data_IF_415706319988
#
_entry.id   IF_415706319988
#
_cell.length_a   1.000
_cell.length_b   1.000
_cell.length_c   1.000
_cell.angle_alpha   90.00
_cell.angle_beta   90.00
_cell.angle_gamma   90.00
#
_symmetry.space_group_name_H-M   'P 1'
#
loop_
_entity.id
_entity.type
_entity.pdbx_description
1 polymer ?
#
# COMPACT_ATOMS: atom_id res chain seq x y z
N UNK A 1 -0.45 6.82 24.36
CA UNK A 1 0.57 6.06 23.23
C UNK A 1 1.87 6.66 23.07
N UNK A 2 3.18 5.29 22.24
CA UNK A 2 4.54 5.87 22.27
C UNK A 2 4.78 6.27 21.16
N UNK A 3 5.18 7.71 21.22
CA UNK A 3 5.83 8.51 19.58
C UNK A 3 7.58 8.30 19.71
N UNK A 4 7.95 7.58 18.88
CA UNK A 4 9.51 7.79 18.34
C UNK A 4 9.73 8.72 17.60
N UNK A 5 10.37 9.95 18.09
CA UNK A 5 10.97 11.00 16.97
C UNK A 5 12.90 10.76 16.24
N UNK A 6 12.54 11.46 15.23
CA UNK A 6 13.39 11.86 14.34
C UNK A 6 13.63 10.25 13.52
N UNK A 7 12.87 9.79 13.37
CA UNK A 7 13.41 8.15 12.57
C UNK A 7 13.23 8.51 10.88
N UNK A 8 15.03 8.21 10.98
CA UNK A 8 15.59 8.25 9.16
C UNK A 8 14.79 6.94 8.17
N UNK A 9 14.04 6.91 7.43
CA UNK A 9 13.76 5.75 6.72
C UNK A 9 14.90 5.32 5.80
N UNK A 10 15.77 4.32 6.38
CA UNK A 10 16.83 3.96 6.04
C UNK A 10 16.57 2.93 4.16
N UNK A 11 15.47 2.59 4.45
CA UNK A 11 15.06 1.42 3.21
C UNK A 11 13.77 0.96 3.35
N UNK A 12 13.64 0.01 2.74
CA UNK A 12 12.12 -0.29 2.47
C UNK A 12 12.17 -2.39 3.34
N UNK A 13 11.82 -2.76 3.48
CA UNK A 13 11.46 -3.73 4.19
C UNK A 13 10.58 -4.93 3.69
N UNK A 14 9.65 -5.53 3.94
CA UNK A 14 8.70 -6.75 3.22
C UNK A 14 7.50 -5.61 3.29
N UNK A 15 6.61 -6.21 2.56
CA UNK A 15 5.13 -6.18 2.32
C UNK A 15 5.24 -3.85 1.53
N UNK A 16 6.38 -3.90 1.39
CA UNK A 16 6.77 -2.23 1.05
C UNK A 16 6.59 -1.48 2.49
N UNK A 17 6.82 -1.64 3.78
CA UNK A 17 6.90 -0.91 4.59
C UNK A 17 8.60 -0.16 4.63
N UNK A 18 8.15 1.04 4.91
CA UNK A 18 9.95 1.99 5.32
C UNK A 18 10.28 1.24 6.64
N UNK A 19 11.75 0.81 6.71
CA UNK A 19 12.21 0.59 7.56
C UNK A 19 13.42 1.54 8.22
N UNK A 20 13.58 1.97 9.35
CA UNK A 20 14.28 2.94 10.15
C UNK A 20 14.98 1.90 11.63
N UNK A 21 15.28 3.41 12.54
CA UNK A 21 15.37 2.76 14.03
C UNK A 21 15.17 3.97 14.98
N UNK A 22 14.95 3.14 16.20
CA UNK A 22 14.98 3.65 16.84
C UNK A 22 16.62 4.89 17.45
N UNK A 23 16.83 5.61 18.82
CA UNK A 23 17.53 5.85 19.08
C UNK A 23 18.86 4.62 19.87
N UNK A 24 17.82 3.93 20.50
CA UNK A 24 18.50 2.81 21.33
C UNK A 24 18.87 1.67 20.09
N UNK A 25 18.28 1.75 19.18
CA UNK A 25 18.79 0.92 17.43
C UNK A 25 18.00 -0.23 17.38
N UNK A 26 16.86 -0.25 17.65
CA UNK A 26 15.71 -1.03 17.63
C UNK A 26 15.02 -1.00 15.97
N UNK A 27 14.63 -1.44 15.12
CA UNK A 27 14.30 -1.40 14.10
C UNK A 27 12.99 -1.17 14.07
N UNK A 28 12.59 -0.32 13.21
CA UNK A 28 10.79 0.46 13.51
C UNK A 28 10.34 0.19 11.90
N UNK A 29 9.25 -0.52 11.31
CA UNK A 29 8.39 -0.76 10.19
C UNK A 29 7.87 0.57 10.65
N UNK A 30 7.42 1.18 9.47
CA UNK A 30 6.92 2.46 9.30
C UNK A 30 6.09 2.03 7.67
N UNK A 31 4.62 2.68 8.03
CA UNK A 31 3.61 2.41 6.73
C UNK A 31 3.53 3.94 5.82
N UNK A 32 3.37 4.18 4.40
CA UNK A 32 3.45 5.42 4.32
C UNK A 32 4.52 6.77 4.06
N UNK A 33 5.81 6.05 4.43
CA UNK A 33 6.97 6.67 4.03
C UNK A 33 7.66 5.80 2.88
N UNK A 34 8.52 6.86 2.37
CA UNK A 34 9.96 6.70 1.36
C UNK A 34 11.07 6.86 2.19
N UNK A 35 12.39 5.68 1.65
CA UNK A 35 13.10 5.86 1.63
C UNK A 35 13.78 7.53 1.99
N UNK A 36 14.48 7.89 2.82
CA UNK A 36 15.04 9.21 3.37
C UNK A 36 13.98 10.39 3.79
N UNK A 37 12.83 10.39 4.10
CA UNK A 37 12.44 10.73 4.84
C UNK A 37 12.40 10.63 6.45
N UNK A 38 12.69 12.02 6.91
CA UNK A 38 12.71 11.91 8.60
C UNK A 38 11.35 11.88 9.17
N UNK A 39 11.09 11.17 10.36
CA UNK A 39 9.66 11.50 10.76
C UNK A 39 9.19 10.66 12.06
N UNK A 40 8.46 11.43 13.05
CA UNK A 40 8.05 10.80 14.33
C UNK A 40 7.21 9.78 13.18
N UNK A 41 7.49 8.62 14.58
CA UNK A 41 6.44 7.29 14.61
C UNK A 41 5.84 7.36 15.44
N UNK A 42 4.61 7.16 15.20
CA UNK A 42 3.28 6.57 16.38
C UNK A 42 2.99 4.96 16.31
N UNK A 43 3.80 4.57 17.41
CA UNK A 43 3.84 3.13 17.53
C UNK A 43 2.53 2.74 18.40
N UNK A 44 1.75 1.92 17.04
CA UNK A 44 0.77 1.06 16.99
C UNK A 44 0.61 -0.53 17.43
N UNK A 45 2.35 -1.30 17.40
CA UNK A 45 2.94 -2.70 17.75
C UNK A 45 4.48 -2.31 18.17
N UNK A 46 4.23 -3.23 19.21
CA UNK A 46 5.90 -2.70 19.55
C UNK A 46 6.06 -4.70 20.31
N UNK A 47 7.33 -4.73 19.72
CA UNK A 47 7.94 -6.66 19.80
C UNK A 47 9.18 -6.46 20.52
N UNK A 48 9.63 -7.31 20.98
CA UNK A 48 11.22 -7.96 21.66
C UNK A 48 12.17 -7.15 20.26
N UNK A 49 12.20 -7.49 19.09
CA UNK A 49 13.31 -7.28 18.05
C UNK A 49 12.92 -5.95 17.11
N UNK A 50 11.39 -5.90 17.11
CA UNK A 50 11.03 -4.52 16.36
C UNK A 50 9.83 -3.98 16.86
N UNK A 51 9.38 -3.10 16.67
CA UNK A 51 8.01 -1.95 16.56
C UNK A 51 7.70 -1.31 15.16
N UNK A 52 5.97 -1.35 15.17
CA UNK A 52 5.64 -1.03 13.68
C UNK A 52 4.40 0.39 14.13
N UNK A 53 4.13 1.31 13.77
CA UNK A 53 3.98 2.49 13.55
C UNK A 53 3.43 3.12 12.27
N UNK A 54 2.90 4.32 12.62
CA UNK A 54 2.77 5.43 11.04
C UNK A 54 3.09 6.47 11.52
N UNK A 55 3.76 7.91 10.52
CA UNK A 55 3.92 8.45 11.04
C UNK A 55 3.20 9.70 11.52
N UNK A 56 3.40 10.26 11.99
CA UNK A 56 2.67 11.65 12.69
C UNK A 56 2.73 12.85 12.12
N UNK A 57 4.25 13.16 12.02
CA UNK A 57 4.52 14.22 11.70
C UNK A 57 6.08 13.94 10.61
N UNK A 58 6.39 14.70 9.76
CA UNK A 58 7.79 14.66 8.62
C UNK A 58 8.15 15.77 8.82
N UNK A 59 9.34 15.36 9.35
CA UNK A 59 10.30 16.81 9.54
C UNK A 59 10.88 17.36 8.22
N UNK A 60 11.46 15.98 7.24
CA UNK A 60 11.79 15.80 6.05
C UNK A 60 11.37 15.41 5.02
N UNK A 61 10.76 15.16 3.61
CA UNK A 61 11.09 14.19 2.84
C UNK A 61 11.60 14.15 2.24
N UNK A 62 12.03 12.69 1.40
CA UNK A 62 12.83 12.36 0.39
C UNK A 62 12.60 13.34 -0.58
N UNK A 63 14.05 12.82 -0.89
CA UNK A 63 14.04 13.95 -2.75
C UNK A 63 13.59 12.89 -3.57
N UNK A 64 13.18 11.53 -3.51
CA UNK A 64 12.61 10.03 -4.35
C UNK A 64 11.44 10.11 -4.34
N UNK A 65 10.25 11.42 -3.50
CA UNK A 65 9.08 11.33 -3.25
C UNK A 65 8.86 11.81 -4.67
N UNK A 66 7.83 10.89 -5.46
CA UNK A 66 6.94 11.83 -6.45
C UNK A 66 5.21 11.68 -6.15
N UNK A 67 4.35 12.67 -6.91
CA UNK A 67 3.22 12.26 -6.81
C UNK A 67 2.64 11.39 -7.33
N UNK A 68 1.86 10.28 -6.45
CA UNK A 68 1.37 9.23 -7.22
C UNK A 68 0.08 9.99 -8.26
N UNK A 69 0.21 8.72 -9.57
CA UNK A 69 -0.87 8.93 -10.76
C UNK A 69 -2.08 8.51 -10.01
N UNK A 70 -2.32 7.63 -9.47
CA UNK A 70 -3.92 7.06 -8.89
C UNK A 70 -3.98 7.84 -7.80
N UNK A 71 -5.75 8.74 -8.05
CA UNK A 71 -6.27 9.28 -6.72
C UNK A 71 -6.64 8.00 -5.79
N UNK A 72 -6.81 6.93 -5.49
CA UNK A 72 -6.93 5.69 -4.54
C UNK A 72 -5.91 5.85 -3.57
N UNK A 73 -4.25 5.73 -4.44
CA UNK A 73 -3.05 5.52 -3.62
C UNK A 73 -3.03 5.56 -2.36
N UNK A 74 -2.56 5.49 -1.31
CA UNK A 74 -2.61 4.89 0.00
C UNK A 74 -3.49 4.53 0.70
N UNK A 75 -4.78 4.43 0.07
CA UNK A 75 -6.50 3.83 1.10
C UNK A 75 -6.51 2.54 0.25
N UNK A 76 -6.16 2.25 -1.63
CA UNK A 76 -6.37 0.86 -1.89
C UNK A 76 -5.02 0.03 -1.68
N UNK A 77 -5.48 -1.25 -1.59
CA UNK A 77 -4.42 -2.23 -0.79
C UNK A 77 -3.42 -2.73 -2.54
N UNK A 78 -3.50 -2.13 -3.06
CA UNK A 78 -3.22 -2.58 -4.57
C UNK A 78 -1.74 -1.89 -5.34
N UNK A 79 -1.18 -0.87 -4.63
CA UNK A 79 -0.10 -0.16 -4.96
C UNK A 79 0.29 0.20 -3.35
N UNK A 80 1.81 0.37 -3.40
CA UNK A 80 2.60 0.49 -1.99
C UNK A 80 3.70 1.35 -2.71
N UNK A 81 3.96 2.19 -3.88
CA UNK A 81 5.44 2.80 -3.95
C UNK A 81 4.98 3.91 -5.05
N UNK A 82 4.00 4.40 -5.16
CA UNK A 82 3.61 5.36 -6.44
C UNK A 82 4.04 6.57 -5.99
N UNK A 83 4.13 6.65 -4.54
CA UNK A 83 4.73 7.58 -4.06
C UNK A 83 6.35 7.85 -4.12
N UNK A 84 7.17 7.10 -4.52
CA UNK A 84 8.60 6.46 -4.65
C UNK A 84 8.81 6.86 -6.00
N UNK A 85 10.26 7.63 -6.71
CA UNK A 85 10.86 7.40 -7.71
C UNK A 85 10.76 5.81 -8.64
N UNK A 86 10.48 5.91 -9.98
CA UNK A 86 10.91 4.57 -10.23
C UNK A 86 12.13 3.83 -10.21
N UNK A 87 13.29 4.92 -10.17
CA UNK A 87 14.63 4.61 -10.25
C UNK A 87 14.54 4.20 -8.62
N UNK A 88 14.74 4.66 -7.47
CA UNK A 88 14.82 4.32 -6.23
C UNK A 88 13.72 2.82 -5.96
N UNK A 89 12.79 2.95 -6.36
CA UNK A 89 11.90 1.53 -6.48
C UNK A 89 13.08 0.28 -7.11
N UNK A 90 13.70 0.45 -8.17
CA UNK A 90 14.32 -0.51 -8.93
C UNK A 90 15.80 -0.94 -7.96
N UNK A 91 16.24 0.08 -7.24
CA UNK A 91 17.11 0.47 -6.36
C UNK A 91 16.89 -0.75 -4.85
N UNK A 92 15.74 0.06 -4.51
CA UNK A 92 15.60 -0.55 -3.33
C UNK A 92 14.86 -2.38 -3.32
N UNK A 93 14.77 -2.68 -4.60
CA UNK A 93 14.56 -3.87 -5.07
C UNK A 93 15.37 -4.50 -5.12
N UNK A 94 16.45 -4.24 -5.66
CA UNK A 94 18.01 -4.54 -5.47
C UNK A 94 18.58 -4.97 -4.56
N UNK A 95 18.59 -4.06 -3.57
CA UNK A 95 19.05 -4.22 -1.70
C UNK A 95 18.36 -5.31 -1.48
N UNK A 96 17.15 -5.46 -1.67
CA UNK A 96 16.10 -6.75 -0.90
C UNK A 96 16.28 -7.94 -1.48
N UNK A 97 16.86 -8.56 -2.69
CA UNK A 97 17.21 -9.01 -3.42
C UNK A 97 18.72 -9.33 -3.05
N UNK A 98 19.69 -8.75 -2.69
CA UNK A 98 21.23 -8.97 -2.36
C UNK A 98 21.21 -9.03 -0.45
N UNK A 99 20.15 -8.82 -0.11
CA UNK A 99 20.39 -8.67 1.37
C UNK A 99 19.63 -10.14 1.94
N UNK A 100 18.48 -10.92 0.71
CA UNK A 100 18.40 -11.93 1.02
C UNK A 100 19.12 -13.20 0.34
N UNK A 101 20.06 -12.81 -0.52
CA UNK A 101 20.79 -13.45 -0.33
C UNK A 101 22.35 -13.56 -0.04
N UNK A 102 22.53 -12.79 1.05
CA UNK A 102 24.06 -12.54 1.36
C UNK A 102 23.63 -13.12 3.10
N UNK A 103 22.58 -12.37 3.50
CA UNK A 103 22.24 -12.40 4.81
C UNK A 103 21.37 -13.87 5.19
N UNK A 104 20.72 -14.02 4.59
CA UNK A 104 19.74 -15.20 4.24
C UNK A 104 20.33 -16.23 3.90
N UNK A 105 20.23 -16.14 2.56
CA UNK A 105 21.02 -17.20 2.31
C UNK A 105 22.54 -17.44 2.19
N UNK A 106 23.62 -16.66 2.49
CA UNK A 106 24.73 -17.13 2.89
C UNK A 106 25.25 -17.25 1.57
N UNK A 107 24.78 -16.78 0.63
CA UNK A 107 25.75 -16.86 -0.77
C UNK A 107 26.28 -15.22 -1.09
N UNK A 108 27.57 -15.26 -1.56
CA UNK A 108 28.04 -14.11 -2.15
C UNK A 108 28.11 -14.75 -3.82
N UNK A 109 27.30 -14.11 -4.60
CA UNK A 109 27.50 -14.31 -6.23
C UNK A 109 28.66 -13.52 -6.87
N UNK A 110 29.15 -14.58 -7.76
CA UNK A 110 30.52 -14.03 -8.33
C UNK A 110 29.94 -12.20 -9.23
N UNK A 111 28.77 -12.31 -9.47
CA UNK A 111 28.34 -11.25 -10.23
C UNK A 111 26.98 -11.15 -9.88
N UNK A 112 26.18 -9.89 -9.86
CA UNK A 112 25.20 -9.75 -9.73
C UNK A 112 24.85 -8.64 -10.34
N UNK A 113 24.08 -8.77 -11.44
CA UNK A 113 23.17 -8.44 -12.62
C UNK A 113 22.18 -7.05 -11.95
N UNK A 114 22.07 -5.75 -12.45
CA UNK A 114 21.23 -4.99 -12.25
C UNK A 114 19.73 -5.25 -12.61
N UNK A 115 18.97 -4.81 -11.98
CA UNK A 115 17.45 -5.36 -11.78
C UNK A 115 16.91 -4.62 -13.48
N UNK A 116 16.45 -5.21 -14.35
CA UNK A 116 15.82 -4.59 -15.34
C UNK A 116 14.20 -3.95 -15.39
N UNK A 117 14.26 -2.91 -14.78
CA UNK A 117 13.17 -1.94 -15.45
C UNK A 117 11.96 -2.51 -16.45
N UNK A 118 11.13 -2.30 -16.08
CA UNK A 118 9.54 -2.10 -16.56
C UNK A 118 9.52 -1.57 -17.87
N UNK A 119 9.42 -1.51 -19.05
CA UNK A 119 8.71 -0.36 -20.36
C UNK A 119 7.73 0.29 -19.83
N UNK A 120 7.01 -0.58 -19.35
CA UNK A 120 5.48 0.45 -18.84
C UNK A 120 5.26 0.15 -17.12
N UNK A 121 5.63 1.16 -16.44
CA UNK A 121 4.95 1.57 -15.32
C UNK A 121 3.31 1.88 -14.54
N UNK A 122 2.65 1.88 -15.40
CA UNK A 122 1.25 2.18 -15.56
C UNK A 122 0.65 0.98 -16.61
N UNK A 123 -0.62 0.94 -16.61
CA UNK A 123 -1.48 0.10 -17.22
C UNK A 123 -0.89 -1.15 -18.05
N UNK A 124 -0.39 -1.78 -16.85
CA UNK A 124 0.71 -3.47 -17.52
C UNK A 124 0.02 -4.44 -17.05
N UNK A 125 -1.16 -4.68 -15.96
CA UNK A 125 -1.54 -5.91 -15.62
C UNK A 125 -2.49 -6.29 -16.66
N UNK A 126 -2.37 -7.49 -17.05
CA UNK A 126 -2.95 -8.04 -17.92
C UNK A 126 -4.76 -8.68 -16.69
N UNK A 127 -4.46 -9.11 -15.76
CA UNK A 127 -5.38 -9.53 -15.10
C UNK A 127 -5.85 -8.54 -13.66
N UNK A 128 -6.55 -8.49 -13.11
CA UNK A 128 -6.95 -8.03 -11.92
C UNK A 128 -8.41 -9.18 -11.45
N UNK A 129 -8.58 -9.15 -9.89
CA UNK A 129 -9.74 -9.44 -9.08
C UNK A 129 -10.01 -8.53 -8.33
N UNK A 130 -11.61 -8.03 -8.67
CA UNK A 130 -12.12 -7.51 -7.62
C UNK A 130 -13.42 -8.08 -6.81
N UNK A 131 -13.49 -7.50 -5.78
CA UNK A 131 -14.19 -7.86 -4.66
C UNK A 131 -15.47 -7.12 -4.58
N UNK A 132 -16.50 -7.21 -4.70
CA UNK A 132 -18.03 -7.21 -4.69
C UNK A 132 -18.16 -6.65 -2.70
N UNK A 133 -18.68 -5.67 -2.35
CA UNK A 133 -18.97 -5.68 -1.06
C UNK A 133 -20.48 -4.53 -0.96
N UNK A 134 -21.10 -4.85 0.65
CA UNK A 134 -22.03 -4.05 0.89
C UNK A 134 -21.50 -2.92 1.39
N UNK A 135 -20.15 -2.84 2.32
CA UNK A 135 -19.50 -2.36 3.18
C UNK A 135 -18.52 -1.15 2.35
N UNK A 136 -18.26 -0.37 2.43
CA UNK A 136 -17.50 0.63 2.02
C UNK A 136 -16.41 0.60 2.62
N UNK A 137 -15.17 1.25 2.36
CA UNK A 137 -13.93 1.96 3.20
C UNK A 137 -14.61 3.30 3.29
N UNK A 138 -14.66 3.73 4.33
CA UNK A 138 -14.67 5.49 4.82
C UNK A 138 -13.47 6.26 4.86
N UNK A 139 -13.29 7.36 4.31
CA UNK A 139 -11.92 8.18 4.86
C UNK A 139 -11.93 8.48 6.40
N UNK A 140 -10.85 9.57 6.73
CA UNK A 140 -11.19 9.60 8.05
C UNK A 140 -11.89 10.74 8.16
N UNK A 141 -11.96 12.02 7.39
CA UNK A 141 -12.89 12.81 6.69
C UNK A 141 -14.84 12.27 7.03
N UNK A 142 -14.69 11.10 6.09
CA UNK A 142 -16.45 11.06 6.32
C UNK A 142 -16.78 10.26 7.30
N UNK A 143 -15.72 9.78 8.50
CA UNK A 143 -16.15 8.93 9.80
C UNK A 143 -16.61 10.10 10.94
N UNK A 144 -15.64 11.75 9.93
CA UNK A 144 -15.76 12.74 11.29
C UNK A 144 -17.29 13.30 10.80
N UNK A 145 -17.64 12.96 9.61
CA UNK A 145 -19.14 13.30 8.80
C UNK A 145 -19.83 12.44 9.16
N UNK A 146 -19.77 11.63 9.89
CA UNK A 146 -21.12 10.84 10.20
C UNK A 146 -22.13 9.59 9.13
N UNK A 147 -20.55 9.83 8.83
CA UNK A 147 -21.26 9.02 7.20
C UNK A 147 -21.35 7.26 7.39
N UNK A 148 -22.68 6.76 6.67
CA UNK A 148 -22.30 5.36 6.59
C UNK A 148 -21.71 4.64 5.62
N UNK A 149 -21.11 4.06 6.18
CA UNK A 149 -20.30 2.65 5.22
C UNK A 149 -21.06 1.60 4.66
N UNK A 150 -22.59 1.43 4.89
CA UNK A 150 -23.54 0.38 3.95
C UNK A 150 -23.35 1.39 2.56
N UNK A 151 -22.99 0.55 1.38
CA UNK A 151 -23.23 1.25 0.29
C UNK A 151 -22.52 -0.24 -0.48
N UNK A 152 -23.18 -0.73 -1.98
CA UNK A 152 -22.47 -1.74 -2.74
C UNK A 152 -21.44 -0.94 -3.70
N UNK A 153 -20.19 -1.54 -3.15
CA UNK A 153 -19.22 -1.25 -3.90
C UNK A 153 -18.12 -2.22 -4.60
N UNK A 154 -17.61 -1.95 -5.71
CA UNK A 154 -17.05 -2.92 -6.44
C UNK A 154 -15.12 -2.49 -6.67
N UNK A 155 -14.77 -3.29 -5.94
CA UNK A 155 -13.11 -2.21 -6.06
C UNK A 155 -12.16 -3.66 -4.83
N UNK A 156 -11.40 -2.86 -4.21
CA UNK A 156 -10.19 -3.76 -3.56
C UNK A 156 -10.33 -4.00 -2.06
N UNK A 157 -9.59 -4.35 -1.40
CA UNK A 157 -9.43 -4.48 0.03
C UNK A 157 -8.41 -3.22 0.22
N UNK A 158 -8.47 -2.51 1.50
CA UNK A 158 -7.68 -1.96 1.89
C UNK A 158 -6.91 -2.52 3.04
N UNK A 159 -5.23 -2.74 3.08
CA UNK A 159 -4.54 -3.52 4.00
C UNK A 159 -4.86 -3.39 5.45
N UNK A 160 -5.39 -4.20 6.44
CA UNK A 160 -5.62 -4.66 7.43
C UNK A 160 -6.89 -4.58 8.10
N UNK A 161 -7.91 -4.34 6.36
CA UNK A 161 -9.67 -4.16 6.58
C UNK A 161 -9.52 -5.16 5.52
N UNK A 162 -10.77 -6.42 6.09
CA UNK A 162 -11.09 -7.58 5.52
C UNK A 162 -12.44 -7.66 4.97
N UNK A 163 -13.25 -6.57 5.61
CA UNK A 163 -14.71 -6.73 6.15
C UNK A 163 -15.00 -5.84 5.31
N UNK A 164 -14.31 -4.78 4.64
CA UNK A 164 -14.73 -3.25 3.88
C UNK A 164 -14.02 -3.30 2.30
N UNK A 165 -14.32 -2.68 1.80
CA UNK A 165 -13.60 -2.48 0.12
C UNK A 165 -13.50 -0.98 -0.29
N UNK A 166 -12.49 -0.82 -0.58
CA UNK A 166 -12.49 0.81 -1.15
C UNK A 166 -13.16 0.71 -2.89
N UNK A 167 -14.05 1.23 -2.81
CA UNK A 167 -14.60 1.62 -4.02
C UNK A 167 -13.22 2.11 -4.94
N UNK A 168 -13.45 1.31 -6.34
CA UNK A 168 -12.46 1.74 -7.41
C UNK A 168 -12.91 2.43 -8.73
N UNK A 169 -12.81 3.53 -8.93
CA UNK A 169 -13.66 4.24 -10.62
C UNK A 169 -12.53 3.72 -11.43
N UNK A 170 -11.04 4.21 -11.34
CA UNK A 170 -10.02 3.63 -12.19
C UNK A 170 -9.15 3.26 -11.32
N UNK A 171 -8.21 2.26 -12.12
CA UNK A 171 -7.58 1.46 -11.75
C UNK A 171 -6.21 1.45 -12.85
N UNK A 172 -5.24 2.50 -12.33
CA UNK A 172 -3.97 3.05 -13.48
C UNK A 172 -3.09 1.82 -13.63
N UNK A 173 -3.18 0.84 -13.04
CA UNK A 173 -2.35 -0.35 -13.55
C UNK A 173 -3.29 -1.44 -14.53
N UNK A 174 -4.30 -1.23 -14.78
CA UNK A 174 -5.34 -2.33 -16.18
C UNK A 174 -5.14 -1.05 -17.16
N UNK A 175 -5.15 -1.37 -18.54
CA UNK A 175 -6.12 -0.32 -19.27
C UNK A 175 -7.55 -0.78 -19.90
N UNK A 176 -8.15 -0.06 -20.53
CA UNK A 176 -9.24 -0.52 -21.07
C UNK A 176 -9.20 -1.52 -21.71
N UNK A 177 -10.49 -2.67 -21.85
CA UNK A 177 -11.92 -1.90 -20.73
C UNK A 177 -12.54 -2.10 -19.87
N UNK A 178 -11.35 -2.53 -18.82
CA UNK A 178 -11.11 -3.35 -18.09
C UNK A 178 -12.21 -2.15 -16.51
N UNK A 179 -11.84 -0.88 -16.66
CA UNK A 179 -12.33 0.03 -15.92
C UNK A 179 -14.07 -0.29 -16.06
N UNK A 180 -14.13 0.57 -17.87
CA UNK A 180 -15.25 0.35 -18.17
C UNK A 180 -16.24 -0.66 -17.57
N UNK A 181 -15.75 -1.79 -17.87
CA UNK A 181 -15.89 -3.18 -17.43
C UNK A 181 -16.65 -3.32 -16.02
N UNK A 182 -15.58 -2.98 -15.01
CA UNK A 182 -16.15 -2.80 -13.66
C UNK A 182 -17.18 -2.20 -13.43
N UNK A 183 -17.14 -0.85 -14.21
CA UNK A 183 -18.18 0.23 -13.42
C UNK A 183 -19.70 -0.43 -13.65
N UNK A 184 -19.29 -0.92 -15.15
CA UNK A 184 -20.63 -1.16 -16.14
C UNK A 184 -21.41 -2.26 -15.16
N UNK A 185 -20.44 -3.59 -14.65
CA UNK A 185 -21.10 -4.61 -14.07
C UNK A 185 -21.73 -4.43 -12.47
N UNK A 186 -21.38 -3.35 -11.74
CA UNK A 186 -21.44 -2.68 -10.76
C UNK A 186 -22.89 -1.94 -10.82
N UNK A 187 -23.03 -1.04 -12.22
CA UNK A 187 -24.36 -0.56 -12.31
C UNK A 187 -25.13 -1.73 -12.81
N UNK A 188 -25.24 -2.82 -13.45
CA UNK A 188 -26.22 -3.66 -13.81
C UNK A 188 -26.59 -4.57 -12.96
N UNK A 189 -25.43 -5.02 -12.04
CA UNK A 189 -25.79 -5.41 -10.37
C UNK A 189 -26.77 -4.52 -9.85
N UNK A 190 -26.66 -3.07 -9.53
CA UNK A 190 -27.41 -2.18 -8.72
C UNK A 190 -28.55 -2.15 -9.34
N UNK A 191 -28.89 -1.95 -10.60
CA UNK A 191 -30.24 -2.06 -11.38
C UNK A 191 -30.67 -3.47 -11.53
N UNK A 192 -30.39 -4.28 -11.10
CA UNK A 192 -31.02 -5.90 -10.91
C UNK A 192 -31.38 -5.97 -9.69
N UNK A 193 -31.05 -5.16 -9.03
CA UNK A 193 -31.54 -5.33 -7.45
C UNK A 193 -30.27 -6.62 -6.42
N UNK A 194 -29.38 -6.69 -7.03
CA UNK A 194 -28.52 -7.92 -6.96
C UNK A 194 -28.52 -7.68 -5.39
N UNK A 195 -28.34 -8.42 -4.71
CA UNK A 195 -26.94 -8.44 -2.92
C UNK A 195 -26.07 -8.50 -3.33
N UNK A 196 -25.01 -7.59 -2.58
CA UNK A 196 -23.71 -7.67 -2.59
C UNK A 196 -23.13 -8.46 -0.88
N UNK A 197 -22.17 -9.44 -1.65
CA UNK A 197 -21.43 -9.94 -0.63
C UNK A 197 -21.09 -9.67 0.90
N UNK A 198 -21.71 -9.50 1.90
CA UNK A 198 -21.59 -8.89 3.28
C UNK A 198 -20.60 -10.06 3.77
N UNK A 199 -19.31 -9.91 4.05
CA UNK A 199 -17.75 -11.09 4.38
C UNK A 199 -17.99 -11.07 5.45
N UNK A 200 -18.78 -10.72 6.66
CA UNK A 200 -19.31 -10.94 8.33
C UNK A 200 -20.16 -11.60 8.19
N UNK A 201 -21.36 -11.13 7.94
CA UNK A 201 -22.39 -12.58 7.29
C UNK A 201 -22.41 -13.50 6.95
N UNK A 202 -21.36 -13.43 5.85
CA UNK A 202 -21.23 -14.16 4.97
C UNK A 202 -22.58 -15.01 4.21
N UNK A 203 -23.07 -13.81 3.94
CA UNK A 203 -24.71 -13.72 2.89
C UNK A 203 -24.15 -12.93 1.85
N UNK A 204 -24.98 -13.08 0.69
CA UNK A 204 -25.35 -11.88 -0.60
C UNK A 204 -25.37 -12.79 -1.64
#
# INVERSE_FOLDING_TARGET
MRIVSNVEITGVADKGRGVGRDEGGKVVFVEHVAPGDVVDVRIVRSKTEYSEGYPVHYHRLSEDRVEPFCAHFGVCGGCRWQHVTYESQIHHKELMVRNALQRIGKVEPREFLPILGAERTTYYRNKLEFAFSNKRWLTAEEIEAGADNRANVLGFHRPGAFDKIVNIEHCYLQPEPSNRLRNTVRRIADEQGLSFFDMRANTG
#
